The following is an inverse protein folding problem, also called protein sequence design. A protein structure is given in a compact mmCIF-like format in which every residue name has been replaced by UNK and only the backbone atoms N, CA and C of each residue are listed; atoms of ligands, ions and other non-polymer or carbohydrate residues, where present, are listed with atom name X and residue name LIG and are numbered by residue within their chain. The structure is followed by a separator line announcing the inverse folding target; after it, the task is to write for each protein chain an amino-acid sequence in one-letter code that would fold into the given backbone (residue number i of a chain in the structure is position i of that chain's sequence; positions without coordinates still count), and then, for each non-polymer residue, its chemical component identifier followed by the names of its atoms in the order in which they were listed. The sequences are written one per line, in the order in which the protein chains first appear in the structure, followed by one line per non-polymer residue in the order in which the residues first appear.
data_IF_580751323872
#
_entry.id   IF_580751323872
#
_cell.length_a   1.000
_cell.length_b   1.000
_cell.length_c   1.000
_cell.angle_alpha   90.00
_cell.angle_beta   90.00
_cell.angle_gamma   90.00
#
_symmetry.space_group_name_H-M   'P 1'
#
loop_
_entity.id
_entity.type
_entity.pdbx_description
1 polymer ?
#
# COMPACT_ATOMS: atom_id res chain seq x y z
N UNK A 1 22.38 53.39 18.96
CA UNK A 1 21.48 54.20 19.53
C UNK A 1 19.98 53.42 18.64
N UNK A 2 20.05 51.81 18.61
CA UNK A 2 18.65 51.16 17.88
C UNK A 2 18.31 49.81 18.78
N UNK A 3 18.23 50.02 20.03
CA UNK A 3 17.84 49.14 20.90
C UNK A 3 16.92 48.88 21.69
N UNK A 4 16.50 50.78 21.96
CA UNK A 4 15.59 51.07 23.02
C UNK A 4 14.14 51.49 22.03
N UNK A 5 13.98 51.20 20.80
CA UNK A 5 12.78 52.05 20.36
C UNK A 5 11.82 50.57 19.96
N UNK A 6 12.39 49.35 20.41
CA UNK A 6 11.37 47.66 19.88
C UNK A 6 10.84 47.86 21.65
N UNK A 7 11.51 47.80 22.69
CA UNK A 7 10.97 47.59 23.70
C UNK A 7 9.45 47.86 23.97
N UNK A 8 8.88 49.26 23.57
CA UNK A 8 8.05 49.69 24.10
C UNK A 8 6.72 49.27 23.16
N UNK A 9 6.99 48.58 21.95
CA UNK A 9 5.61 48.50 21.28
C UNK A 9 5.18 46.52 21.23
N UNK A 10 6.06 45.64 21.95
CA UNK A 10 5.71 44.80 22.34
C UNK A 10 4.76 44.86 23.54
N UNK A 11 5.48 45.88 24.91
CA UNK A 11 4.16 46.32 25.45
C UNK A 11 2.70 46.11 25.81
N UNK A 12 2.43 47.09 24.62
CA UNK A 12 1.08 47.38 24.51
C UNK A 12 -0.02 46.86 23.97
N UNK A 13 0.23 45.60 23.08
CA UNK A 13 -0.75 44.55 22.92
C UNK A 13 -1.19 43.80 23.48
N UNK A 14 -0.69 43.40 24.77
CA UNK A 14 -0.98 41.99 25.50
C UNK A 14 -1.61 42.66 27.06
N UNK A 15 -2.78 43.56 26.60
CA UNK A 15 -3.66 43.83 27.69
C UNK A 15 -4.54 44.40 27.54
N UNK A 16 -5.63 43.93 26.07
CA UNK A 16 -6.83 43.78 26.16
C UNK A 16 -7.33 42.13 25.28
N UNK A 17 -8.01 41.55 26.63
CA UNK A 17 -8.82 40.47 26.67
C UNK A 17 -9.07 39.74 27.86
N UNK A 18 -8.85 40.57 28.79
CA UNK A 18 -8.81 39.73 30.15
C UNK A 18 -9.92 40.34 30.85
N UNK A 19 -11.16 40.29 30.76
CA UNK A 19 -12.52 41.24 31.56
C UNK A 19 -13.96 41.50 30.99
N UNK A 20 -14.64 40.13 31.02
CA UNK A 20 -15.82 40.23 30.82
C UNK A 20 -16.72 39.20 31.31
N UNK A 21 -16.81 39.34 32.65
CA UNK A 21 -17.65 38.23 33.36
C UNK A 21 -18.83 39.03 33.98
N UNK A 22 -20.05 38.94 34.01
CA UNK A 22 -21.24 39.35 34.84
C UNK A 22 -21.38 40.66 34.29
N UNK A 23 -22.49 41.49 34.38
CA UNK A 23 -24.03 40.40 34.84
C UNK A 23 -25.39 41.12 33.86
N UNK A 24 -26.01 40.11 33.26
CA UNK A 24 -27.39 40.96 33.95
C UNK A 24 -28.39 39.59 33.47
N UNK A 25 -29.48 39.29 34.73
CA UNK A 25 -30.19 38.63 34.90
C UNK A 25 -31.62 38.56 34.38
N UNK A 26 -32.57 37.87 33.72
CA UNK A 26 -34.09 37.87 34.24
C UNK A 26 -34.63 37.20 32.93
N UNK A 27 -35.56 35.71 33.81
CA UNK A 27 -36.61 34.88 33.66
C UNK A 27 -37.20 34.63 31.87
N UNK A 28 -36.93 33.52 31.44
CA UNK A 28 -38.55 32.90 31.37
C UNK A 28 -38.60 31.48 31.76
N UNK A 29 -39.59 30.88 32.14
CA UNK A 29 -39.90 29.67 32.54
C UNK A 29 -40.25 28.38 31.39
N UNK A 30 -39.51 27.22 31.24
CA UNK A 30 -40.09 26.30 30.86
C UNK A 30 -39.87 25.02 31.10
N UNK A 31 -40.28 23.92 32.09
CA UNK A 31 -40.90 22.94 32.31
C UNK A 31 -39.37 21.93 32.15
N UNK A 32 -39.24 21.03 32.96
CA UNK A 32 -38.48 20.37 33.56
C UNK A 32 -39.07 18.91 32.73
N UNK A 33 -38.01 18.48 31.84
CA UNK A 33 -38.51 17.11 31.20
C UNK A 33 -37.12 16.22 31.33
N UNK A 34 -37.50 15.61 32.33
CA UNK A 34 -36.22 14.19 32.56
C UNK A 34 -36.53 13.24 31.20
N UNK A 35 -35.19 14.16 30.44
CA UNK A 35 -34.39 13.02 29.48
C UNK A 35 -33.22 12.36 29.79
N UNK A 36 -33.72 11.12 30.02
CA UNK A 36 -32.58 10.07 30.58
C UNK A 36 -32.09 9.92 29.08
N UNK A 37 -30.68 10.27 29.05
CA UNK A 37 -29.58 10.14 27.56
C UNK A 37 -29.72 8.28 28.58
N UNK A 38 -30.45 7.58 27.19
CA UNK A 38 -30.05 6.22 26.92
C UNK A 38 -28.98 5.97 26.48
N UNK A 39 -27.83 5.67 27.30
CA UNK A 39 -26.13 4.99 26.68
C UNK A 39 -27.10 3.86 25.67
N UNK A 40 -26.67 3.99 24.25
CA UNK A 40 -26.82 2.74 23.31
C UNK A 40 -26.04 1.32 24.45
N UNK A 41 -26.53 0.45 23.84
CA UNK A 41 -26.02 -0.74 24.54
C UNK A 41 -24.57 -1.02 23.66
N UNK A 42 -23.55 -1.80 23.87
CA UNK A 42 -22.27 -2.14 24.09
C UNK A 42 -22.64 -3.44 22.95
N UNK A 43 -22.61 -3.60 22.09
CA UNK A 43 -22.25 -4.80 21.14
C UNK A 43 -22.92 -5.79 21.39
N UNK A 44 -23.74 -6.66 21.09
CA UNK A 44 -24.67 -7.94 21.39
C UNK A 44 -24.25 -9.59 20.79
N UNK A 45 -23.23 -9.15 20.94
CA UNK A 45 -22.19 -10.49 19.98
C UNK A 45 -23.31 -11.53 19.06
N UNK A 46 -24.16 -10.67 18.31
CA UNK A 46 -24.39 -11.49 17.15
C UNK A 46 -23.54 -11.41 16.14
N UNK A 47 -23.38 -12.54 15.51
CA UNK A 47 -22.79 -12.88 14.18
C UNK A 47 -24.02 -12.02 12.94
N UNK A 48 -23.09 -11.54 12.17
CA UNK A 48 -23.76 -10.79 11.04
C UNK A 48 -23.23 -11.41 9.59
N UNK A 49 -24.05 -12.32 9.52
CA UNK A 49 -23.88 -13.17 8.08
C UNK A 49 -23.54 -11.82 7.02
N UNK A 50 -23.36 -12.23 6.01
CA UNK A 50 -23.04 -11.47 4.69
C UNK A 50 -24.05 -10.89 4.00
N UNK A 51 -24.01 -10.05 3.49
CA UNK A 51 -25.28 -9.22 2.84
C UNK A 51 -26.11 -9.46 1.50
N UNK A 52 -25.15 -10.38 0.88
CA UNK A 52 -25.55 -11.58 0.05
C UNK A 52 -26.51 -12.99 0.36
N UNK A 53 -26.54 -13.02 1.28
CA UNK A 53 -27.30 -14.52 2.17
C UNK A 53 -28.27 -13.90 2.87
N UNK A 54 -29.38 -13.92 1.54
CA UNK A 54 -30.36 -13.21 2.03
C UNK A 54 -31.90 -13.70 0.84
N UNK A 55 -32.12 -15.11 0.67
CA UNK A 55 -33.53 -15.18 0.01
C UNK A 55 -34.45 -16.25 0.94
N UNK A 56 -34.50 -15.87 2.18
CA UNK A 56 -35.29 -17.06 3.10
C UNK A 56 -36.47 -15.80 2.79
N UNK A 57 -37.57 -16.39 2.08
CA UNK A 57 -39.10 -16.02 1.99
C UNK A 57 -39.44 -17.12 3.70
N UNK A 58 -39.85 -16.22 4.72
CA UNK A 58 -40.58 -16.66 5.78
C UNK A 58 -41.27 -15.31 6.04
N UNK A 59 -42.29 -15.02 5.78
CA UNK A 59 -43.55 -14.05 6.45
C UNK A 59 -43.49 -14.07 7.99
N UNK A 60 -43.19 -13.34 9.21
CA UNK A 60 -43.47 -13.68 10.23
C UNK A 60 -45.18 -13.90 10.82
N UNK A 61 -44.46 -15.00 11.63
CA UNK A 61 -45.43 -15.36 12.79
C UNK A 61 -45.19 -15.07 14.55
N UNK A 62 -46.08 -14.80 15.22
CA UNK A 62 -46.23 -15.02 16.21
C UNK A 62 -45.99 -15.58 17.62
N UNK A 63 -44.57 -15.32 18.34
CA UNK A 63 -44.32 -16.06 19.44
C UNK A 63 -45.37 -16.67 19.98
N UNK A 64 -45.91 -17.64 20.07
CA UNK A 64 -46.61 -18.52 21.22
C UNK A 64 -46.10 -18.45 22.57
N UNK A 65 -46.69 -18.27 23.28
CA UNK A 65 -46.02 -18.27 25.20
C UNK A 65 -46.12 -19.60 25.35
N UNK A 66 -46.33 -20.63 24.92
CA UNK A 66 -46.60 -21.99 25.60
C UNK A 66 -45.82 -22.95 25.39
N UNK A 67 -44.46 -22.44 24.35
CA UNK A 67 -43.53 -23.66 24.16
C UNK A 67 -42.64 -23.50 25.23
N UNK A 68 -42.46 -24.71 25.85
CA UNK A 68 -41.30 -25.18 26.87
C UNK A 68 -39.47 -24.49 26.51
N UNK A 69 -39.06 -23.78 27.23
CA UNK A 69 -38.22 -23.34 27.49
C UNK A 69 -37.10 -24.25 27.19
N UNK A 70 -36.08 -24.35 26.16
CA UNK A 70 -35.05 -25.18 25.88
C UNK A 70 -34.11 -25.52 27.03
N UNK A 71 -33.78 -27.03 27.27
CA UNK A 71 -33.08 -26.72 28.59
C UNK A 71 -31.66 -26.51 28.25
N UNK A 72 -31.05 -25.59 28.97
CA UNK A 72 -29.39 -26.08 28.93
C UNK A 72 -28.86 -27.07 28.57
N UNK A 73 -28.24 -27.27 27.25
CA UNK A 73 -27.43 -28.55 27.06
C UNK A 73 -26.12 -27.81 27.30
N UNK A 74 -25.79 -28.64 29.07
CA UNK A 74 -24.78 -28.08 29.10
C UNK A 74 -23.15 -29.37 28.41
N UNK A 75 -23.13 -28.26 27.22
CA UNK A 75 -21.64 -28.69 26.68
C UNK A 75 -20.54 -29.01 27.28
N UNK A 76 -20.47 -30.29 27.12
CA UNK A 76 -19.21 -30.87 27.81
C UNK A 76 -18.50 -31.10 26.30
N UNK A 77 -17.81 -29.85 26.27
CA UNK A 77 -16.75 -30.24 24.82
C UNK A 77 -15.31 -30.02 26.27
N UNK A 78 -14.41 -31.08 25.99
CA UNK A 78 -13.33 -31.18 26.57
C UNK A 78 -12.64 -29.91 26.53
N UNK A 79 -12.35 -29.21 27.23
CA UNK A 79 -11.31 -27.87 27.29
C UNK A 79 -10.29 -28.26 26.98
N UNK A 80 -10.01 -27.50 24.99
CA UNK A 80 -8.54 -27.91 24.13
C UNK A 80 -7.94 -26.89 25.33
N UNK A 81 -6.96 -27.20 25.22
CA UNK A 81 -5.64 -26.21 25.77
C UNK A 81 -5.95 -25.17 24.93
N UNK A 82 -6.37 -24.01 25.70
CA UNK A 82 -6.79 -22.82 24.87
C UNK A 82 -4.83 -22.14 24.23
N UNK A 83 -4.83 -22.38 23.36
CA UNK A 83 -3.15 -21.83 22.82
C UNK A 83 -3.07 -20.99 23.14
N UNK A 84 -2.42 -19.72 23.66
CA UNK A 84 -2.74 -18.76 24.39
C UNK A 84 -1.70 -17.55 22.81
N UNK A 85 -2.67 -16.93 22.82
CA UNK A 85 -2.23 -16.03 20.97
C UNK A 85 -1.99 -14.64 21.70
N UNK A 86 -1.41 -14.28 20.96
CA UNK A 86 -0.47 -12.74 20.98
C UNK A 86 -0.30 -11.99 19.75
N UNK A 87 -0.87 -10.97 19.80
CA UNK A 87 -0.55 -9.85 18.44
C UNK A 87 1.14 -9.57 18.22
N UNK A 88 1.35 -10.00 16.92
CA UNK A 88 2.71 -10.13 16.07
C UNK A 88 2.72 -9.07 14.57
N UNK A 89 3.78 -8.31 14.56
CA UNK A 89 4.18 -8.21 13.18
C UNK A 89 4.81 -9.21 12.65
N UNK A 90 4.67 -9.08 11.23
CA UNK A 90 5.57 -10.20 10.68
C UNK A 90 6.15 -9.85 9.35
N UNK A 91 7.69 -9.28 9.51
CA UNK A 91 8.30 -8.74 7.97
C UNK A 91 8.50 -10.24 7.27
N UNK A 92 8.32 -9.48 5.93
CA UNK A 92 8.35 -10.15 4.97
C UNK A 92 8.30 -9.47 3.23
N UNK A 93 9.20 -10.90 2.73
CA UNK A 93 9.34 -10.45 1.26
C UNK A 93 9.08 -11.14 0.16
N UNK A 94 8.85 -11.06 -1.05
CA UNK A 94 8.66 -11.87 -2.10
C UNK A 94 8.54 -10.92 -3.40
N UNK A 95 8.54 -12.04 -4.38
CA UNK A 95 8.62 -11.67 -5.80
C UNK A 95 7.22 -11.55 -6.32
N UNK A 96 6.52 -10.75 -6.48
CA UNK A 96 5.03 -10.51 -7.43
C UNK A 96 5.11 -11.76 -8.41
N UNK A 97 5.96 -11.76 -9.26
CA UNK A 97 5.59 -12.44 -10.49
C UNK A 97 4.74 -13.81 -10.44
N UNK A 98 3.53 -13.90 -11.32
CA UNK A 98 2.93 -15.42 -10.48
C UNK A 98 1.82 -15.20 -9.65
N UNK A 99 1.64 -13.83 -9.21
CA UNK A 99 0.52 -13.55 -8.25
C UNK A 99 0.17 -12.52 -8.67
N UNK A 100 -1.56 -12.49 -8.29
CA UNK A 100 -2.72 -11.31 -8.43
C UNK A 100 -2.39 -10.98 -7.31
N UNK A 101 -1.09 -9.80 -7.16
CA UNK A 101 -1.24 -9.17 -5.78
C UNK A 101 -1.44 -9.88 -4.43
N UNK A 102 -1.22 -8.61 -3.22
CA UNK A 102 -0.94 -9.08 -2.25
C UNK A 102 -1.87 -9.88 -1.68
N UNK A 103 -3.26 -9.16 -2.06
CA UNK A 103 -4.41 -9.21 -0.62
C UNK A 103 -5.27 -10.53 -1.59
N UNK A 104 -5.85 -11.26 -0.19
CA UNK A 104 -6.47 -12.94 -1.19
C UNK A 104 -7.87 -12.13 -1.56
N UNK A 105 -7.86 -13.16 -2.50
CA UNK A 105 -8.98 -12.96 -3.72
C UNK A 105 -9.48 -14.44 -3.88
N UNK A 106 -11.05 -14.54 -3.92
CA UNK A 106 -11.52 -16.10 -4.86
C UNK A 106 -10.91 -16.05 -6.13
N UNK A 107 -10.15 -17.64 -6.11
CA UNK A 107 -10.20 -18.47 -7.29
C UNK A 107 -8.48 -17.90 -7.98
N UNK A 108 -7.81 -17.22 -7.70
CA UNK A 108 -6.29 -16.72 -7.78
C UNK A 108 -5.34 -16.44 -6.76
N UNK A 109 -3.92 -17.12 -6.75
CA UNK A 109 -2.71 -16.85 -6.34
C UNK A 109 -2.89 -15.82 -5.86
N UNK A 110 -2.49 -15.65 -4.30
CA UNK A 110 -1.94 -14.53 -3.76
C UNK A 110 -1.30 -14.61 -2.73
N UNK A 111 -0.40 -13.47 -2.29
CA UNK A 111 0.82 -14.00 -1.23
C UNK A 111 0.03 -13.79 -0.35
N UNK A 112 -1.08 -13.44 0.23
CA UNK A 112 -1.74 -13.93 1.23
C UNK A 112 -2.34 -15.40 1.48
N UNK A 113 -2.36 -16.01 0.18
CA UNK A 113 -2.78 -16.94 0.50
C UNK A 113 -1.94 -17.96 0.83
N UNK A 114 -1.07 -17.77 -0.04
CA UNK A 114 0.03 -18.61 0.37
C UNK A 114 1.37 -18.55 1.81
N UNK A 115 0.94 -17.51 2.21
CA UNK A 115 1.02 -16.66 3.94
C UNK A 115 0.19 -17.94 4.72
N UNK A 116 -1.21 -17.64 4.58
CA UNK A 116 -2.22 -18.18 5.21
C UNK A 116 -2.01 -19.80 5.43
N UNK A 117 -2.02 -20.64 4.36
CA UNK A 117 -2.03 -21.59 4.11
C UNK A 117 -0.53 -22.24 4.44
N UNK A 118 0.57 -21.60 4.55
CA UNK A 118 2.10 -21.71 5.49
C UNK A 118 1.84 -21.99 7.11
N UNK A 119 1.01 -20.94 7.52
CA UNK A 119 0.54 -20.63 9.44
C UNK A 119 -0.93 -21.44 9.25
N UNK A 120 -1.16 -22.24 8.57
CA UNK A 120 -2.59 -23.17 8.72
C UNK A 120 -1.50 -24.62 8.79
N UNK A 121 -1.08 -24.88 7.73
CA UNK A 121 0.27 -26.42 7.98
C UNK A 121 1.14 -26.32 9.28
N UNK A 122 1.62 -25.25 9.53
CA UNK A 122 2.02 -25.26 10.84
C UNK A 122 1.52 -25.28 11.88
N UNK A 123 -0.31 -24.94 11.69
CA UNK A 123 -0.69 -24.88 13.18
C UNK A 123 -0.81 -23.29 14.29
N UNK A 124 -0.17 -22.78 13.40
CA UNK A 124 0.21 -21.43 13.84
C UNK A 124 -1.25 -20.45 13.93
N UNK A 125 -2.16 -20.99 13.63
CA UNK A 125 -3.74 -20.25 13.18
C UNK A 125 -4.59 -21.53 13.03
N UNK A 126 -5.89 -21.79 13.29
CA UNK A 126 -7.00 -22.15 13.31
C UNK A 126 -7.40 -22.56 12.19
N UNK A 127 -8.26 -23.21 11.70
CA UNK A 127 -8.99 -23.24 10.42
C UNK A 127 -10.05 -22.19 10.78
N UNK A 128 -10.80 -22.03 11.14
CA UNK A 128 -11.61 -20.54 12.00
C UNK A 128 -11.10 -19.34 11.73
N UNK A 129 -9.54 -19.44 11.53
CA UNK A 129 -8.70 -17.98 11.35
C UNK A 129 -8.44 -18.00 10.54
N UNK A 130 -8.29 -18.91 9.96
CA UNK A 130 -7.76 -19.19 8.00
C UNK A 130 -9.31 -19.17 7.23
N UNK A 131 -10.19 -19.63 7.65
CA UNK A 131 -11.58 -19.15 6.88
C UNK A 131 -12.22 -17.56 6.90
N UNK A 132 -11.57 -17.30 8.02
CA UNK A 132 -12.11 -16.00 8.67
C UNK A 132 -10.88 -15.28 9.22
N UNK A 133 -10.16 -14.60 8.22
CA UNK A 133 -9.15 -14.07 8.39
C UNK A 133 -9.28 -12.68 9.66
N UNK A 134 -10.43 -11.72 9.99
CA UNK A 134 -10.39 -10.71 10.91
C UNK A 134 -10.07 -11.66 12.04
N UNK A 135 -10.95 -12.85 12.24
CA UNK A 135 -10.60 -13.23 13.65
C UNK A 135 -9.42 -13.53 14.35
N UNK A 136 -8.37 -13.67 13.67
CA UNK A 136 -6.92 -13.00 13.97
C UNK A 136 -6.65 -11.43 13.52
N UNK A 137 -7.58 -10.75 13.84
CA UNK A 137 -7.22 -9.42 13.14
C UNK A 137 -5.81 -8.91 12.18
N UNK A 138 -6.30 -10.07 11.26
CA UNK A 138 -4.70 -9.55 10.30
C UNK A 138 -5.03 -8.32 9.55
N UNK A 139 -3.65 -7.52 9.33
CA UNK A 139 -4.30 -6.25 8.54
C UNK A 139 -2.42 -6.51 7.99
N UNK A 140 -2.52 -5.80 6.66
CA UNK A 140 -1.32 -5.87 5.72
C UNK A 140 -1.13 -4.17 5.76
N UNK A 141 0.06 -3.87 5.52
CA UNK A 141 0.83 -2.39 5.32
C UNK A 141 0.69 -1.80 4.30
N UNK A 142 0.81 -2.77 3.22
CA UNK A 142 0.34 -2.18 1.79
C UNK A 142 -0.25 -3.20 1.14
N UNK A 143 -1.37 -3.07 0.47
CA UNK A 143 -1.50 -3.62 -0.60
C UNK A 143 -0.64 -3.50 -2.13
N UNK A 144 -0.38 -4.78 -2.92
CA UNK A 144 0.50 -4.66 -3.61
C UNK A 144 -0.04 -4.90 -5.01
N UNK A 145 -0.38 -4.31 -6.27
CA UNK A 145 -1.32 -4.94 -7.35
C UNK A 145 -0.61 -6.06 -7.85
N UNK A 146 -1.20 -6.51 -8.67
CA UNK A 146 -0.62 -7.72 -9.74
C UNK A 146 0.97 -7.75 -10.27
N UNK A 147 1.72 -8.85 -10.23
CA UNK A 147 3.22 -8.57 -10.18
C UNK A 147 4.03 -7.96 -9.11
N UNK A 148 3.43 -6.66 -8.53
CA UNK A 148 4.22 -5.75 -7.42
C UNK A 148 4.80 -6.24 -6.67
N UNK A 149 6.56 -6.34 -6.30
CA UNK A 149 7.27 -7.27 -5.41
C UNK A 149 6.97 -6.30 -4.30
N UNK A 150 7.82 -7.27 -3.16
CA UNK A 150 8.27 -6.00 -1.78
C UNK A 150 9.58 -6.68 -1.35
N UNK A 151 10.23 -5.90 -1.05
CA UNK A 151 11.36 -6.19 -0.07
C UNK A 151 10.91 -6.41 1.40
N UNK A 152 10.30 -5.06 1.87
CA UNK A 152 9.62 -5.31 3.74
C UNK A 152 8.56 -5.06 3.55
N UNK A 153 7.70 -5.77 2.69
CA UNK A 153 5.94 -5.67 3.34
C UNK A 153 5.67 -5.88 4.82
N UNK A 154 4.76 -5.34 5.48
CA UNK A 154 5.05 -5.75 6.61
C UNK A 154 3.11 -6.18 7.21
N UNK A 155 3.30 -7.44 7.95
CA UNK A 155 1.80 -7.56 8.21
C UNK A 155 1.46 -7.97 9.68
N UNK A 156 0.43 -7.64 9.97
CA UNK A 156 0.25 -8.00 11.75
C UNK A 156 -0.74 -8.91 12.04
N UNK A 157 -1.11 -9.45 12.69
CA UNK A 157 -1.89 -10.76 13.10
C UNK A 157 -1.72 -11.24 14.01
N UNK A 158 -2.72 -12.17 14.74
CA UNK A 158 -3.06 -12.83 16.16
C UNK A 158 -2.52 -14.23 15.67
N UNK A 159 -1.47 -14.62 16.29
CA UNK A 159 -0.62 -16.20 16.66
C UNK A 159 -0.18 -16.45 17.76
N UNK A 160 0.10 -18.23 18.14
CA UNK A 160 0.03 -18.47 18.88
C UNK A 160 1.89 -17.90 19.84
N UNK A 161 1.65 -18.11 21.37
CA UNK A 161 2.81 -17.28 21.75
C UNK A 161 4.05 -18.08 21.06
N UNK A 162 4.52 -19.35 20.70
CA UNK A 162 5.26 -20.22 20.47
C UNK A 162 5.58 -19.87 19.20
N UNK A 163 5.15 -18.83 18.44
CA UNK A 163 5.29 -18.31 16.98
C UNK A 163 6.85 -18.48 16.51
N UNK A 164 7.33 -18.92 15.50
CA UNK A 164 8.45 -18.84 14.61
C UNK A 164 8.13 -19.01 13.19
N UNK A 165 8.85 -18.67 12.61
CA UNK A 165 9.50 -18.46 11.22
C UNK A 165 10.18 -19.07 10.66
N UNK A 166 11.00 -20.17 11.14
CA UNK A 166 11.56 -21.20 10.13
C UNK A 166 10.66 -22.19 9.68
N UNK A 167 9.54 -22.79 10.61
CA UNK A 167 8.56 -23.62 9.68
C UNK A 167 7.79 -23.17 9.16
N UNK A 168 6.77 -22.28 8.88
CA UNK A 168 6.56 -21.45 8.07
C UNK A 168 7.13 -21.11 6.49
N UNK A 169 8.56 -20.97 6.97
CA UNK A 169 9.62 -20.46 5.68
C UNK A 169 9.44 -21.65 5.01
N UNK A 170 9.47 -23.11 5.38
CA UNK A 170 9.73 -24.33 4.82
C UNK A 170 8.34 -24.64 4.17
N UNK A 171 7.43 -24.28 4.35
CA UNK A 171 6.41 -24.07 3.52
C UNK A 171 5.87 -23.09 2.54
N UNK A 172 6.32 -22.02 2.31
CA UNK A 172 6.99 -21.25 1.57
C UNK A 172 7.66 -21.35 0.24
N UNK A 173 7.07 -20.78 -1.07
CA UNK A 173 8.06 -21.11 -1.80
C UNK A 173 9.05 -20.17 -1.44
N UNK A 174 10.23 -20.35 -2.41
CA UNK A 174 11.04 -19.94 -2.09
C UNK A 174 11.28 -18.18 -2.51
N UNK A 175 10.14 -17.64 -3.52
CA UNK A 175 10.04 -16.61 -3.77
C UNK A 175 9.45 -15.57 -2.76
N UNK A 176 8.83 -16.29 -1.51
CA UNK A 176 8.10 -15.71 -0.53
C UNK A 176 8.69 -15.98 0.64
N UNK A 177 9.56 -14.84 1.46
CA UNK A 177 10.28 -15.19 2.60
C UNK A 177 9.79 -14.36 4.17
N UNK A 178 10.04 -14.89 5.31
CA UNK A 178 9.76 -14.44 6.26
C UNK A 178 10.86 -13.77 6.86
N UNK A 179 11.45 -12.67 7.21
CA UNK A 179 12.47 -12.83 7.57
C UNK A 179 12.79 -12.37 9.15
N UNK A 180 11.71 -11.69 10.17
CA UNK A 180 11.58 -11.59 10.90
C UNK A 180 10.02 -11.19 11.68
N UNK A 181 9.65 -11.06 12.93
CA UNK A 181 8.86 -10.74 13.77
C UNK A 181 8.86 -10.38 14.92
N UNK A 182 7.55 -9.63 15.10
CA UNK A 182 7.87 -9.07 16.58
C UNK A 182 6.57 -8.45 17.42
N UNK A 183 6.35 -9.00 18.65
CA UNK A 183 5.24 -8.94 19.51
C UNK A 183 4.68 -7.36 19.99
N UNK A 184 3.57 -6.99 19.57
CA UNK A 184 3.43 -5.66 19.75
C UNK A 184 1.71 -5.87 20.62
N UNK A 185 1.45 -4.28 20.32
CA UNK A 185 0.31 -3.84 21.63
C UNK A 185 -0.81 -4.62 21.13
N UNK A 186 -1.98 -5.03 21.79
CA UNK A 186 -2.99 -5.72 21.02
C UNK A 186 -3.58 -4.91 20.06
N UNK A 187 -3.56 -3.66 20.18
CA UNK A 187 -4.23 -3.12 18.84
C UNK A 187 -3.83 -2.54 17.92
N UNK A 188 -2.42 -3.13 17.51
CA UNK A 188 -1.35 -2.71 16.44
C UNK A 188 -2.13 -3.06 15.03
N UNK A 189 -2.21 -2.30 14.64
CA UNK A 189 -2.60 -2.27 13.02
C UNK A 189 -1.44 -1.91 12.29
N UNK A 190 -0.82 -2.90 11.39
CA UNK A 190 0.12 -2.65 10.40
C UNK A 190 -0.24 -1.44 9.61
N UNK A 191 -1.24 -1.26 9.04
CA UNK A 191 -2.02 -0.56 7.69
C UNK A 191 -2.00 0.67 8.60
N UNK A 192 -2.56 1.16 9.28
CA UNK A 192 -3.31 2.48 9.90
C UNK A 192 -2.10 3.05 11.18
N UNK A 193 -1.03 2.23 11.74
CA UNK A 193 0.45 2.68 11.94
C UNK A 193 1.55 2.79 11.33
N UNK A 194 1.07 2.86 10.11
CA UNK A 194 2.47 3.41 9.66
C UNK A 194 2.56 4.84 9.10
N UNK A 195 3.47 5.08 9.06
CA UNK A 195 3.70 6.43 8.91
C UNK A 195 4.12 6.75 7.49
N UNK A 196 4.34 6.08 6.41
CA UNK A 196 4.81 6.15 5.15
C UNK A 196 5.00 4.90 4.64
N UNK A 197 5.27 4.57 3.11
CA UNK A 197 5.80 3.60 2.61
C UNK A 197 7.05 4.18 1.44
N UNK A 198 8.28 3.65 1.45
CA UNK A 198 8.78 3.74 0.50
C UNK A 198 9.14 2.87 -0.92
N UNK A 199 8.78 3.19 -1.83
CA UNK A 199 8.89 2.46 -3.21
C UNK A 199 9.82 2.89 -4.12
N UNK A 200 10.38 1.72 -4.74
CA UNK A 200 11.43 1.63 -5.98
C UNK A 200 10.49 1.78 -6.81
N UNK A 201 10.61 2.28 -8.07
CA UNK A 201 10.64 1.92 -9.98
C UNK A 201 11.72 1.98 -10.81
N UNK A 202 12.19 0.69 -10.82
CA UNK A 202 13.33 0.16 -11.66
C UNK A 202 13.06 0.40 -13.05
N UNK A 203 13.62 1.23 -13.44
CA UNK A 203 13.41 1.23 -15.35
C UNK A 203 14.69 1.12 -16.51
N UNK A 204 14.61 1.05 -17.50
CA UNK A 204 15.94 1.13 -18.51
C UNK A 204 15.96 2.77 -18.40
N UNK A 205 17.02 2.48 -18.80
CA UNK A 205 17.27 4.58 -18.87
C UNK A 205 16.70 4.98 -19.92
N UNK A 206 17.00 4.47 -21.66
CA UNK A 206 16.13 4.55 -22.37
C UNK A 206 14.65 4.94 -22.23
N UNK A 207 14.02 5.22 -20.99
CA UNK A 207 12.74 5.96 -20.92
C UNK A 207 12.87 6.79 -21.10
N UNK A 208 13.92 7.44 -20.81
CA UNK A 208 14.27 8.97 -20.64
C UNK A 208 14.63 9.64 -22.06
N UNK A 209 15.34 8.99 -23.32
CA UNK A 209 15.44 9.39 -24.24
C UNK A 209 14.34 9.96 -25.17
N UNK A 210 14.92 11.13 -25.99
CA UNK A 210 13.88 12.01 -26.61
C UNK A 210 12.70 10.90 -27.29
N UNK A 211 11.61 11.14 -27.50
CA UNK A 211 10.37 10.27 -28.39
C UNK A 211 11.06 10.05 -29.74
N UNK A 212 11.93 11.30 -30.60
CA UNK A 212 12.03 10.75 -31.72
C UNK A 212 13.71 10.01 -31.91
N UNK A 213 14.50 10.01 -30.97
CA UNK A 213 15.73 9.20 -30.59
C UNK A 213 15.26 7.77 -31.38
N UNK A 214 16.37 7.73 -32.13
CA UNK A 214 16.40 6.22 -33.11
C UNK A 214 18.19 5.41 -31.98
N UNK A 215 17.39 4.96 -31.04
CA UNK A 215 19.08 4.21 -30.31
C UNK A 215 17.58 3.01 -29.65
N UNK A 216 18.86 1.54 -29.96
CA UNK A 216 18.44 0.51 -29.10
C UNK A 216 18.43 0.62 -27.30
N UNK A 217 18.13 0.11 -26.18
CA UNK A 217 18.34 -0.32 -25.14
C UNK A 217 19.50 -0.29 -24.55
N UNK A 218 20.46 -1.32 -25.38
CA UNK A 218 21.69 -1.29 -25.24
C UNK A 218 22.94 -0.48 -25.50
N UNK A 219 22.20 0.87 -26.22
CA UNK A 219 23.16 1.91 -26.65
C UNK A 219 23.29 2.78 -26.38
N UNK A 220 21.50 3.46 -25.48
CA UNK A 220 21.53 4.70 -24.91
C UNK A 220 22.17 4.46 -23.15
N UNK A 221 23.07 5.78 -23.33
CA UNK A 221 22.98 6.07 -21.72
C UNK A 221 22.80 7.45 -21.35
N UNK A 222 22.39 7.64 -20.37
CA UNK A 222 21.98 8.62 -19.97
C UNK A 222 22.73 10.13 -19.32
N UNK A 223 22.63 10.79 -19.52
CA UNK A 223 23.79 12.05 -19.04
C UNK A 223 23.49 12.87 -17.61
N UNK A 224 24.40 12.73 -16.80
CA UNK A 224 24.15 13.55 -15.43
C UNK A 224 23.03 15.05 -15.59
N UNK A 225 22.75 15.85 -16.87
CA UNK A 225 22.08 16.68 -16.82
C UNK A 225 20.69 16.07 -16.76
N UNK A 226 20.65 14.93 -17.63
CA UNK A 226 19.50 14.77 -17.63
C UNK A 226 18.58 14.11 -16.57
N UNK A 227 19.57 13.35 -15.38
CA UNK A 227 19.38 12.86 -14.38
C UNK A 227 18.80 14.35 -13.54
N UNK A 228 19.79 15.63 -13.88
CA UNK A 228 19.34 16.83 -12.76
C UNK A 228 17.74 17.06 -13.08
N UNK A 229 17.65 16.97 -14.86
CA UNK A 229 15.92 17.44 -15.17
C UNK A 229 15.30 16.70 -14.82
N UNK A 230 15.49 15.27 -14.83
CA UNK A 230 14.20 14.09 -13.76
C UNK A 230 14.49 14.96 -12.58
N UNK A 231 15.04 15.15 -11.91
CA UNK A 231 15.13 15.31 -10.51
C UNK A 231 14.16 16.38 -10.73
N UNK A 232 14.39 17.22 -11.13
CA UNK A 232 13.84 19.27 -11.10
C UNK A 232 12.02 18.75 -11.71
N UNK A 233 12.03 17.97 -12.30
CA UNK A 233 10.53 17.72 -12.42
C UNK A 233 9.81 16.45 -11.62
N UNK A 234 10.88 15.50 -10.88
CA UNK A 234 10.26 14.70 -9.80
C UNK A 234 9.82 15.56 -8.82
N UNK A 235 10.30 16.67 -8.28
CA UNK A 235 10.44 17.63 -7.33
C UNK A 235 8.89 18.59 -7.29
N UNK A 236 7.97 18.45 -8.58
CA UNK A 236 6.95 18.76 -8.68
C UNK A 236 5.34 17.91 -7.84
N UNK A 237 6.53 16.71 -7.58
CA UNK A 237 5.39 15.65 -6.30
C UNK A 237 5.06 16.13 -5.18
N UNK A 238 6.55 16.48 -5.08
CA UNK A 238 6.30 16.77 -3.61
C UNK A 238 5.88 17.79 -2.78
N UNK A 239 4.98 17.69 -1.49
CA UNK A 239 4.17 18.09 -0.50
C UNK A 239 3.04 17.34 -0.59
N UNK A 240 1.76 18.34 0.18
CA UNK A 240 0.30 17.82 0.11
C UNK A 240 -0.18 18.32 -1.37
N UNK A 241 -0.51 17.13 -2.38
CA UNK A 241 -1.24 17.72 -3.45
C UNK A 241 -2.24 16.89 -3.85
N UNK A 242 -3.01 17.45 -4.72
CA UNK A 242 -4.40 16.78 -5.14
C UNK A 242 -4.16 16.04 -6.24
N UNK A 243 -3.99 14.76 -5.49
CA UNK A 243 -3.43 13.35 -6.81
C UNK A 243 -5.19 13.12 -7.47
N UNK A 244 -5.87 13.08 -7.23
CA UNK A 244 -7.34 12.62 -7.86
C UNK A 244 -6.86 12.01 -9.38
N UNK A 245 -6.11 12.64 -10.21
CA UNK A 245 -6.27 12.01 -11.87
C UNK A 245 -4.92 11.25 -12.01
N UNK A 246 -4.48 11.07 -10.44
CA UNK A 246 -3.01 9.50 -10.27
C UNK A 246 -4.02 8.39 -9.95
N UNK A 247 -5.44 8.24 -10.08
CA UNK A 247 -5.94 7.31 -9.29
C UNK A 247 -7.38 7.31 -9.70
N UNK A 248 -8.15 5.89 -10.37
CA UNK A 248 -9.24 6.01 -10.96
C UNK A 248 -10.21 6.03 -10.07
N UNK A 249 -11.81 6.15 -9.92
CA UNK A 249 -12.90 6.46 -9.63
C UNK A 249 -12.54 7.66 -8.33
N UNK A 250 -11.60 9.12 -8.42
CA UNK A 250 -11.76 10.00 -7.61
C UNK A 250 -12.09 11.30 -8.12
N UNK A 251 -12.72 12.11 -7.50
CA UNK A 251 -13.13 13.13 -7.94
C UNK A 251 -11.62 14.30 -7.21
N UNK A 252 -11.91 15.67 -7.73
CA UNK A 252 -11.15 16.62 -7.14
C UNK A 252 -11.52 16.73 -6.25
N UNK A 253 -12.80 16.88 -5.83
CA UNK A 253 -13.04 17.77 -4.24
C UNK A 253 -12.76 16.26 -2.97
N UNK A 254 -12.71 15.30 -3.41
CA UNK A 254 -12.58 14.02 -2.66
C UNK A 254 -11.20 14.47 -1.77
N UNK A 255 -11.38 14.93 -0.23
CA UNK A 255 -9.87 15.08 0.52
C UNK A 255 -9.55 14.08 0.77
N UNK A 256 -10.19 12.53 0.47
CA UNK A 256 -8.94 11.21 0.10
C UNK A 256 -8.23 11.59 -1.17
N UNK A 257 -8.29 12.36 -1.93
CA UNK A 257 -7.19 12.02 -2.99
C UNK A 257 -5.86 13.11 -3.09
N UNK A 258 -6.26 14.21 -1.79
CA UNK A 258 -5.01 14.57 -1.40
C UNK A 258 -4.32 13.41 -0.94
N UNK A 259 -3.07 13.67 -1.52
CA UNK A 259 -1.56 12.80 -0.65
C UNK A 259 -0.46 13.61 -0.44
N UNK A 260 0.57 13.00 0.09
CA UNK A 260 1.52 14.01 0.94
C UNK A 260 3.14 12.80 0.25
N UNK A 261 3.84 13.26 -0.70
CA UNK A 261 5.64 12.94 -0.99
C UNK A 261 5.99 13.92 -0.29
N UNK A 262 7.07 12.83 0.62
CA UNK A 262 7.83 13.37 1.16
C UNK A 262 9.04 13.80 0.35
N UNK A 263 9.42 13.22 -0.51
CA UNK A 263 10.64 12.80 -1.63
C UNK A 263 10.12 12.12 -2.88
N UNK A 264 10.99 12.63 -3.56
CA UNK A 264 10.80 11.65 -5.23
C UNK A 264 11.78 12.14 -6.18
N UNK A 265 12.85 11.01 -6.15
CA UNK A 265 14.48 11.29 -6.50
C UNK A 265 14.64 9.81 -7.32
N UNK A 266 15.67 10.28 -8.82
CA UNK A 266 16.29 9.32 -9.51
C UNK A 266 17.18 8.81 -9.00
N UNK A 267 17.92 7.95 -8.37
CA UNK A 267 19.07 7.10 -8.19
C UNK A 267 19.96 7.45 -9.52
N UNK A 268 21.62 7.02 -8.98
CA UNK A 268 22.14 7.02 -10.23
C UNK A 268 22.38 5.96 -11.06
N UNK A 269 22.23 5.78 -12.45
CA UNK A 269 22.29 4.43 -12.96
C UNK A 269 23.63 3.63 -12.76
N UNK A 270 23.06 2.37 -13.75
CA UNK A 270 23.69 0.93 -13.14
C UNK A 270 23.28 0.45 -14.33
N UNK A 271 24.62 -0.48 -15.06
CA UNK A 271 24.16 -1.44 -15.83
C UNK A 271 24.11 -2.65 -15.63
N UNK A 272 23.19 -3.67 -16.36
CA UNK A 272 23.08 -5.15 -16.50
C UNK A 272 22.94 -5.58 -17.84
N UNK A 273 23.86 -6.66 -18.38
CA UNK A 273 24.03 -6.74 -19.98
C UNK A 273 23.75 -5.82 -20.52
N UNK A 274 25.02 -5.07 -20.59
CA UNK A 274 24.88 -3.67 -21.36
C UNK A 274 23.46 -2.76 -21.64
N UNK A 275 22.28 -3.41 -21.03
CA UNK A 275 21.30 -2.11 -20.90
C UNK A 275 21.44 -1.31 -19.45
N UNK A 276 21.45 0.23 -19.06
CA UNK A 276 21.42 0.75 -18.56
C UNK A 276 19.94 0.98 -17.81
N UNK A 277 20.45 1.03 -16.42
CA UNK A 277 19.18 1.00 -16.11
C UNK A 277 19.23 2.19 -14.95
N UNK A 278 18.08 2.71 -14.20
CA UNK A 278 17.81 3.44 -13.01
C UNK A 278 16.75 3.12 -12.05
N UNK A 279 16.61 4.00 -11.22
CA UNK A 279 15.85 3.82 -9.81
C UNK A 279 15.53 4.68 -9.29
N UNK A 280 13.89 5.16 -9.61
CA UNK A 280 13.12 6.59 -9.10
C UNK A 280 12.40 5.74 -7.50
N UNK A 281 12.91 6.98 -6.26
CA UNK A 281 12.89 6.11 -5.06
C UNK A 281 11.30 7.28 -4.66
N UNK A 282 10.69 6.31 -4.56
CA UNK A 282 9.49 7.15 -4.00
C UNK A 282 9.28 6.91 -2.29
N UNK A 283 9.11 8.16 -1.81
CA UNK A 283 8.65 8.32 -0.10
C UNK A 283 7.72 9.22 -0.11
N UNK A 284 6.91 8.53 0.18
CA UNK A 284 4.65 8.92 0.58
C UNK A 284 4.40 8.60 1.86
N UNK A 285 3.14 9.38 2.61
CA UNK A 285 3.00 9.14 3.62
C UNK A 285 1.75 7.78 3.37
N UNK A 286 1.01 7.62 1.97
CA UNK A 286 0.13 6.85 1.58
C UNK A 286 0.04 7.28 -0.05
N UNK A 287 -0.11 5.84 -0.47
CA UNK A 287 -0.39 5.46 -2.07
C UNK A 287 -1.98 5.14 -2.63
N UNK A 288 -2.80 6.31 -3.67
CA UNK A 288 -3.74 5.18 -4.08
C UNK A 288 -3.72 4.09 -5.03
N UNK A 289 -4.55 3.35 -5.47
CA UNK A 289 -4.03 2.52 -6.57
C UNK A 289 -3.86 3.05 -7.78
N UNK A 290 -2.73 2.77 -8.43
CA UNK A 290 -2.10 2.97 -9.44
C UNK A 290 -1.53 4.15 -9.51
N UNK A 291 -1.77 5.14 -8.53
CA UNK A 291 -0.74 6.59 -8.27
C UNK A 291 0.84 6.31 -9.06
N UNK A 292 1.58 5.45 -8.03
CA UNK A 292 3.17 5.80 -8.52
C UNK A 292 3.20 5.31 -9.73
N UNK A 293 2.62 4.29 -10.62
CA UNK A 293 2.64 4.31 -12.13
C UNK A 293 2.42 5.35 -12.74
N UNK A 294 1.28 6.04 -12.65
CA UNK A 294 0.32 6.95 -13.34
C UNK A 294 1.42 8.71 -12.89
N UNK A 295 2.04 8.60 -11.64
CA UNK A 295 3.05 9.72 -11.04
C UNK A 295 4.18 9.34 -12.42
N UNK A 296 4.54 7.96 -12.56
CA UNK A 296 5.88 7.51 -13.27
C UNK A 296 5.74 7.73 -14.93
N UNK A 297 4.30 7.38 -15.28
CA UNK A 297 3.97 7.59 -17.17
C UNK A 297 4.20 8.87 -17.42
N UNK A 298 3.15 10.22 -16.30
CA UNK A 298 3.25 11.28 -16.45
C UNK A 298 4.75 12.22 -16.74
N UNK A 299 5.36 11.88 -15.75
CA UNK A 299 7.28 11.55 -16.14
C UNK A 299 7.67 11.62 -17.13
N UNK A 300 7.28 10.59 -17.81
CA UNK A 300 8.05 9.94 -19.09
C UNK A 300 7.56 11.10 -20.07
N UNK A 301 6.16 11.13 -20.53
CA UNK A 301 5.40 12.09 -21.09
C UNK A 301 6.24 12.80 -20.97
N UNK A 302 6.68 14.00 -20.10
CA UNK A 302 6.87 15.10 -20.24
C UNK A 302 8.61 14.86 -20.64
N UNK A 303 9.17 13.91 -19.92
CA UNK A 303 11.08 14.25 -19.78
C UNK A 303 11.11 13.58 -21.67
N UNK A 304 10.38 12.95 -22.08
CA UNK A 304 10.45 12.40 -23.55
C UNK A 304 10.19 13.21 -24.97
N UNK A 305 9.40 14.32 -24.18
CA UNK A 305 8.94 15.60 -25.19
C UNK A 305 7.81 16.05 -25.49
N UNK A 306 6.91 14.55 -25.14
CA UNK A 306 5.71 14.55 -25.60
C UNK A 306 4.45 15.80 -24.80
N UNK A 307 4.48 16.02 -23.95
CA UNK A 307 4.21 17.00 -22.66
C UNK A 307 4.58 18.13 -22.29
N UNK A 308 4.81 19.07 -22.05
CA UNK A 308 5.38 20.22 -21.19
C UNK A 308 5.00 19.98 -19.77
N UNK A 309 6.48 20.44 -18.62
CA UNK A 309 5.76 20.92 -17.29
C UNK A 309 4.64 21.16 -16.54
N UNK A 310 3.77 22.13 -17.08
CA UNK A 310 2.83 22.43 -17.03
C UNK A 310 1.67 21.63 -17.41
N UNK A 311 1.78 20.39 -17.95
CA UNK A 311 0.57 19.12 -17.65
C UNK A 311 0.73 18.29 -16.46
N UNK A 312 1.74 18.41 -15.63
CA UNK A 312 2.29 17.67 -14.36
C UNK A 312 1.16 18.92 -13.09
N UNK A 313 1.32 20.08 -13.53
CA UNK A 313 0.61 21.38 -12.48
C UNK A 313 -0.95 21.20 -12.65
N UNK A 314 -1.40 20.88 -14.04
CA UNK A 314 -2.73 21.02 -13.97
C UNK A 314 -3.50 19.77 -13.69
N UNK A 315 -2.24 18.39 -14.01
CA UNK A 315 -2.92 17.37 -13.48
C UNK A 315 -3.25 17.03 -11.19
N UNK A 316 -2.57 17.91 -11.45
CA UNK A 316 -2.29 18.05 -9.96
C UNK A 316 -3.76 19.03 -9.21
N UNK A 317 -4.08 19.88 -10.18
CA UNK A 317 -5.02 20.91 -10.01
C UNK A 317 -6.53 20.14 -9.70
N UNK A 318 -7.64 20.72 -10.34
CA UNK A 318 -9.04 20.41 -9.67
C UNK A 318 -9.71 19.89 -11.67
N UNK A 319 -8.20 20.18 -12.79
CA UNK A 319 -8.94 20.06 -14.01
C UNK A 319 -9.04 18.15 -14.14
N UNK A 320 -9.76 17.87 -14.60
CA UNK A 320 -9.53 16.69 -15.03
C UNK A 320 -8.57 15.68 -16.50
N UNK A 321 -7.73 15.02 -16.46
CA UNK A 321 -6.85 14.91 -17.28
C UNK A 321 -7.10 13.37 -17.24
N UNK A 322 -6.37 12.92 -18.55
CA UNK A 322 -6.04 11.06 -18.87
C UNK A 322 -4.24 11.32 -18.42
N UNK A 323 -4.24 10.41 -17.30
CA UNK A 323 -2.87 10.07 -17.33
C UNK A 323 -2.52 8.80 -17.17
N UNK A 324 -0.96 8.92 -18.16
CA UNK A 324 -0.73 7.75 -18.74
C UNK A 324 -0.55 7.02 -17.60
N UNK A 325 -0.58 5.44 -17.72
CA UNK A 325 -0.20 5.04 -16.54
C UNK A 325 1.18 3.92 -16.90
N UNK A 326 2.62 3.76 -16.41
CA UNK A 326 3.13 2.77 -16.66
C UNK A 326 3.08 1.70 -16.06
N UNK A 327 4.19 0.77 -16.75
CA UNK A 327 4.14 -0.83 -16.40
C UNK A 327 4.18 -0.85 -14.89
N UNK A 328 3.71 -2.30 -14.62
CA UNK A 328 3.11 -2.63 -13.08
C UNK A 328 5.07 -3.71 -12.56
N UNK A 329 5.83 -3.83 -14.02
CA UNK A 329 7.45 -4.92 -14.06
C UNK A 329 8.72 -3.77 -12.91
N UNK A 330 8.61 -2.41 -12.66
CA UNK A 330 9.40 -2.06 -12.42
C UNK A 330 9.20 -1.46 -10.94
N UNK A 331 8.06 -1.90 -10.38
CA UNK A 331 7.25 -1.33 -9.04
C UNK A 331 7.45 -1.81 -8.08
N UNK A 332 8.49 -2.03 -6.93
CA UNK A 332 8.44 -2.42 -5.83
C UNK A 332 8.60 -1.93 -4.81
N UNK A 333 7.78 -2.39 -3.23
CA UNK A 333 7.70 -1.99 -2.04
C UNK A 333 9.29 -2.09 -1.07
N UNK A 334 9.96 -1.04 -1.17
CA UNK A 334 11.06 -1.25 -0.73
C UNK A 334 11.34 -1.37 1.46
N UNK A 335 10.29 0.12 1.62
CA UNK A 335 10.37 0.05 2.90
C UNK A 335 8.51 0.36 3.45
N UNK A 336 8.75 -0.02 4.85
CA UNK A 336 6.97 0.66 5.74
C UNK A 336 8.03 0.87 7.10
N UNK A 337 7.31 2.35 7.38
CA UNK A 337 8.01 3.45 8.31
C UNK A 337 6.95 2.94 9.44
N UNK A 338 7.21 3.02 10.37
CA UNK A 338 6.74 2.80 11.69
C UNK A 338 7.47 4.37 12.75
N UNK A 339 7.72 5.06 12.26
CA UNK A 339 8.74 6.11 13.20
C UNK A 339 7.81 6.90 14.66
N UNK A 340 6.62 6.79 14.36
CA UNK A 340 5.35 7.07 15.30
C UNK A 340 5.56 6.30 15.85
N UNK A 341 4.89 5.16 15.82
CA UNK A 341 5.21 3.88 16.85
C UNK A 341 6.45 3.76 17.36
N UNK A 342 7.36 3.82 16.77
CA UNK A 342 8.70 3.50 17.46
C UNK A 342 8.67 4.73 18.70
N UNK A 343 8.69 6.03 18.52
CA UNK A 343 8.38 6.86 19.46
C UNK A 343 7.53 6.56 20.32
N UNK A 344 6.33 6.32 20.45
CA UNK A 344 5.41 6.07 21.17
C UNK A 344 5.50 5.05 22.22
N UNK A 345 5.90 3.70 21.51
CA UNK A 345 5.82 2.28 22.01
C UNK A 345 7.42 1.93 22.15
N UNK A 346 8.52 2.45 21.88
CA UNK A 346 9.54 1.63 21.90
C UNK A 346 10.64 2.24 23.03
N UNK A 347 10.19 3.15 24.04
CA UNK A 347 10.89 3.13 25.16
C UNK A 347 9.63 1.91 26.16
N UNK A 348 8.75 1.97 26.32
CA UNK A 348 8.14 1.58 27.24
C UNK A 348 8.55 0.76 28.10
N UNK A 349 9.16 -0.14 27.60
CA UNK A 349 10.51 -1.22 28.52
C UNK A 349 9.47 -2.69 28.22
N UNK A 350 8.11 -2.65 27.23
CA UNK A 350 7.44 -3.53 27.20
C UNK A 350 7.27 -4.24 25.52
N UNK A 351 7.47 -3.33 24.95
CA UNK A 351 7.01 -3.19 23.45
C UNK A 351 8.70 -3.02 22.59
N UNK A 352 9.13 -4.03 21.48
CA UNK A 352 10.05 -3.32 20.38
C UNK A 352 9.62 -2.55 19.76
N UNK A 353 10.63 -1.72 19.47
CA UNK A 353 10.60 -1.09 18.50
C UNK A 353 10.72 -1.99 17.31
N UNK A 354 10.09 -1.28 16.28
CA UNK A 354 9.35 -1.81 14.87
C UNK A 354 10.91 -1.93 13.72
N UNK A 355 12.00 -1.51 13.92
CA UNK A 355 13.37 -1.92 13.17
C UNK A 355 14.00 -3.01 12.80
N UNK A 356 14.53 -3.32 11.44
CA UNK A 356 14.61 -4.72 10.96
C UNK A 356 15.79 -4.68 11.19
N UNK A 357 17.17 -3.81 11.68
CA UNK A 357 18.39 -3.83 11.27
C UNK A 357 19.28 -5.03 11.34
N UNK A 358 18.64 -6.24 12.51
CA UNK A 358 19.08 -7.51 12.35
C UNK A 358 19.09 -8.27 11.29
N UNK A 359 17.79 -7.95 10.25
CA UNK A 359 17.49 -8.94 9.23
C UNK A 359 17.65 -8.11 7.82
N UNK A 360 18.47 -7.49 8.06
CA UNK A 360 18.92 -5.48 6.76
C UNK A 360 19.30 -6.54 5.59
N UNK A 361 20.90 -7.65 5.85
CA UNK A 361 21.76 -8.49 5.38
C UNK A 361 20.54 -9.02 4.54
N UNK A 362 19.71 -9.73 4.73
CA UNK A 362 18.69 -11.24 4.49
C UNK A 362 18.10 -10.04 3.52
N UNK A 363 17.03 -9.56 4.24
CA UNK A 363 16.06 -8.49 3.20
C UNK A 363 16.93 -8.09 1.87
N UNK A 364 18.62 -7.41 2.19
CA UNK A 364 19.22 -7.23 0.62
C UNK A 364 18.88 -8.39 0.02
N UNK A 365 19.99 -9.37 0.61
CA UNK A 365 20.53 -10.96 -0.12
C UNK A 365 19.08 -11.47 -1.20
N UNK A 366 17.81 -11.12 -0.59
CA UNK A 366 16.74 -11.64 -1.29
C UNK A 366 16.16 -10.88 -2.33
N UNK A 367 16.39 -9.19 -2.06
CA UNK A 367 16.01 -8.15 -2.90
C UNK A 367 17.03 -8.11 -4.17
N UNK A 368 18.39 -8.99 -3.84
CA UNK A 368 18.92 -9.08 -5.13
C UNK A 368 19.23 -9.69 -5.96
N UNK A 369 18.43 -11.60 -5.22
CA UNK A 369 18.72 -12.73 -5.35
C UNK A 369 17.25 -12.67 -6.05
N UNK A 370 16.19 -12.40 -6.08
CA UNK A 370 15.01 -12.86 -6.20
C UNK A 370 13.85 -11.89 -6.65
N UNK A 371 14.21 -10.74 -6.65
CA UNK A 371 13.43 -9.70 -6.55
C UNK A 371 14.11 -8.62 -7.90
N UNK A 372 14.81 -8.40 -7.74
CA UNK A 372 16.45 -7.79 -8.94
C UNK A 372 16.33 -8.41 -10.32
N UNK A 373 16.90 -9.12 -10.07
CA UNK A 373 17.28 -10.33 -11.63
C UNK A 373 15.59 -10.34 -11.91
N UNK A 374 14.47 -10.86 -11.61
CA UNK A 374 13.14 -10.83 -12.30
C UNK A 374 12.71 -9.67 -13.23
N UNK A 375 13.16 -8.55 -11.98
CA UNK A 375 12.66 -7.31 -13.03
C UNK A 375 13.64 -7.24 -13.97
N UNK A 376 14.83 -7.22 -14.28
CA UNK A 376 15.86 -6.54 -14.79
C UNK A 376 16.06 -8.13 -15.93
N UNK A 377 15.81 -8.87 -16.02
CA UNK A 377 15.68 -9.71 -16.85
C UNK A 377 14.41 -10.00 -17.81
N UNK A 378 13.40 -9.76 -17.11
CA UNK A 378 12.21 -9.44 -17.63
C UNK A 378 12.49 -8.14 -18.59
N UNK A 379 13.06 -7.46 -18.25
CA UNK A 379 12.97 -6.26 -19.46
C UNK A 379 13.40 -6.47 -19.85
N UNK A 380 15.20 -6.57 -19.80
CA UNK A 380 15.82 -7.11 -21.04
C UNK A 380 15.22 -7.99 -22.27
N UNK A 381 14.91 -9.33 -21.64
CA UNK A 381 14.14 -9.74 -22.16
C UNK A 381 12.69 -9.32 -23.42
N UNK A 382 12.16 -8.56 -22.71
CA UNK A 382 11.01 -8.53 -23.78
C UNK A 382 10.82 -7.13 -23.76
N UNK A 383 11.30 -6.30 -23.21
CA UNK A 383 11.66 -5.30 -23.72
C UNK A 383 10.47 -4.39 -23.18
N UNK A 384 9.43 -4.72 -22.40
CA UNK A 384 8.07 -4.05 -21.99
C UNK A 384 8.00 -2.55 -21.66
N UNK A 385 8.97 -1.73 -21.29
CA UNK A 385 9.29 -0.31 -21.01
C UNK A 385 9.26 -0.12 -22.54
N UNK A 386 10.18 -0.05 -23.66
CA UNK A 386 10.19 0.21 -24.82
C UNK A 386 8.66 -0.05 -25.50
N UNK A 387 8.54 -1.32 -25.52
CA UNK A 387 6.87 -1.23 -26.10
C UNK A 387 5.64 -0.85 -25.34
N UNK A 388 5.51 -0.01 -24.41
CA UNK A 388 4.91 0.60 -23.70
C UNK A 388 5.27 2.16 -24.09
N UNK A 389 6.44 2.54 -24.52
CA UNK A 389 6.82 3.61 -25.14
C UNK A 389 6.17 4.39 -26.10
N UNK A 390 6.45 3.07 -27.16
CA UNK A 390 6.47 3.25 -28.20
C UNK A 390 4.78 3.07 -28.91
N UNK A 391 3.95 2.00 -28.10
CA UNK A 391 2.74 1.66 -29.01
C UNK A 391 1.20 2.15 -27.96
N UNK A 392 1.92 2.49 -26.26
CA UNK A 392 1.20 3.62 -25.46
C UNK A 392 1.19 4.89 -25.25
N UNK A 393 2.44 5.01 -24.94
CA UNK A 393 2.39 6.88 -24.53
C UNK A 393 2.42 7.63 -25.37
N UNK A 394 3.39 7.24 -26.76
CA UNK A 394 3.13 7.89 -28.14
C UNK A 394 1.56 8.22 -28.47
N UNK A 395 0.90 7.34 -28.31
CA UNK A 395 -0.35 7.80 -28.94
C UNK A 395 -1.51 8.61 -27.87
N UNK A 396 -1.08 8.53 -26.49
CA UNK A 396 -1.50 9.10 -25.08
C UNK A 396 -2.54 10.77 -25.56
N UNK A 397 -3.61 10.56 -25.74
CA UNK A 397 -4.43 11.58 -25.33
C UNK A 397 -4.50 12.06 -23.88
N UNK A 398 -4.17 12.95 -24.07
CA UNK A 398 -4.40 14.12 -22.22
C UNK A 398 -5.34 14.79 -22.14
N UNK A 399 -6.58 14.91 -22.96
CA UNK A 399 -7.68 15.04 -22.88
C UNK A 399 -8.91 14.33 -21.71
N UNK A 400 -9.98 15.47 -21.14
CA UNK A 400 -10.87 14.78 -20.34
C UNK A 400 -11.44 13.78 -21.49
N UNK A 401 -11.80 12.58 -20.69
CA UNK A 401 -12.16 11.42 -20.97
C UNK A 401 -13.07 11.18 -20.21
N UNK A 402 -14.70 10.93 -20.88
CA UNK A 402 -15.69 10.87 -19.89
C UNK A 402 -15.51 9.58 -19.23
N UNK A 403 -16.37 9.54 -17.58
CA UNK A 403 -15.92 8.75 -17.22
C UNK A 403 -16.49 7.21 -17.81
N UNK A 404 -16.99 6.64 -18.41
CA UNK A 404 -17.13 5.67 -19.11
C UNK A 404 -16.04 4.82 -19.63
N UNK A 405 -15.27 5.61 -20.50
CA UNK A 405 -13.90 5.06 -21.39
C UNK A 405 -12.43 5.17 -20.37
N UNK A 406 -12.89 5.39 -19.37
CA UNK A 406 -11.78 5.24 -17.80
C UNK A 406 -11.45 3.75 -17.50
N UNK A 407 -12.89 3.35 -17.58
CA UNK A 407 -12.86 2.15 -17.06
C UNK A 407 -12.50 0.87 -17.83
N UNK A 408 -12.57 1.34 -19.62
CA UNK A 408 -12.21 0.27 -20.49
C UNK A 408 -10.77 0.46 -20.77
N UNK A 409 -10.05 1.52 -20.49
CA UNK A 409 -8.81 1.79 -20.97
C UNK A 409 -8.00 1.49 -19.77
N UNK A 410 -8.44 1.00 -18.46
CA UNK A 410 -7.77 0.69 -17.36
C UNK A 410 -8.10 -0.47 -17.00
N UNK A 411 -8.85 -1.26 -17.63
CA UNK A 411 -9.21 -2.37 -18.03
C UNK A 411 -8.01 -3.27 -18.53
N UNK A 412 -8.05 -3.31 -20.26
CA UNK A 412 -7.67 -3.31 -21.22
C UNK A 412 -5.75 -2.88 -21.00
N UNK A 413 -5.47 -1.90 -20.10
CA UNK A 413 -4.55 -1.80 -19.49
C UNK A 413 -3.72 -3.28 -18.75
N UNK A 414 -4.86 -3.14 -17.62
CA UNK A 414 -4.61 -4.61 -16.90
C UNK A 414 -4.35 -5.66 -18.04
N UNK A 415 -5.82 -6.04 -19.29
CA UNK A 415 -5.42 -7.12 -19.76
C UNK A 415 -4.19 -7.44 -20.62
N UNK A 416 -3.35 -6.21 -20.63
CA UNK A 416 -2.34 -6.31 -21.68
C UNK A 416 -0.68 -6.78 -20.50
N UNK A 417 -1.16 -6.16 -19.57
CA UNK A 417 -0.35 -6.46 -18.25
C UNK A 417 -0.58 -7.90 -17.92
N UNK A 418 -1.60 -8.45 -18.18
CA UNK A 418 -1.91 -9.71 -17.67
C UNK A 418 -1.69 -10.50 -19.07
N UNK A 419 -1.59 -10.22 -20.65
CA UNK A 419 -0.90 -11.12 -21.60
C UNK A 419 0.40 -10.90 -21.67
N UNK A 420 1.20 -10.23 -21.67
CA UNK A 420 2.65 -10.19 -20.99
C UNK A 420 3.47 -11.11 -20.03
N UNK A 421 2.26 -10.73 -18.66
CA UNK A 421 2.46 -12.07 -17.48
C UNK A 421 2.24 -13.22 -17.83
N UNK A 422 1.32 -13.68 -19.07
CA UNK A 422 0.62 -15.16 -19.15
C UNK A 422 1.25 -15.92 -20.26
N UNK A 423 1.57 -15.24 -21.12
CA UNK A 423 2.76 -15.82 -22.11
C UNK A 423 3.75 -16.65 -21.43
N UNK A 424 4.12 -16.02 -20.22
CA UNK A 424 5.09 -16.22 -19.25
C UNK A 424 4.70 -17.78 -17.94
N UNK A 425 3.36 -18.12 -18.47
CA UNK A 425 3.13 -19.49 -17.98
C UNK A 425 3.03 -20.81 -18.76
N UNK A 426 3.92 -20.70 -20.09
CA UNK A 426 3.78 -21.44 -21.30
C UNK A 426 5.19 -21.97 -21.38
N UNK A 427 6.49 -21.50 -21.09
CA UNK A 427 7.48 -21.94 -21.01
C UNK A 427 8.32 -22.40 -19.82
N UNK A 428 7.76 -23.63 -19.04
CA UNK A 428 8.69 -24.59 -18.21
C UNK A 428 10.37 -24.51 -18.20
N UNK A 429 11.42 -23.53 -18.07
CA UNK A 429 12.22 -23.77 -17.82
C UNK A 429 12.39 -23.12 -16.68
N UNK A 430 11.71 -22.73 -15.84
CA UNK A 430 11.99 -22.16 -14.17
C UNK A 430 12.34 -23.46 -13.31
N UNK A 431 13.04 -24.48 -13.56
CA UNK A 431 13.18 -25.83 -12.73
C UNK A 431 14.80 -25.98 -12.58
N UNK A 432 15.45 -25.01 -13.60
CA UNK A 432 17.01 -25.46 -14.20
C UNK A 432 17.89 -24.34 -13.63
N UNK A 433 17.54 -23.32 -13.22
CA UNK A 433 18.91 -22.19 -12.77
C UNK A 433 19.29 -22.01 -11.84
N UNK A 434 18.23 -23.13 -10.54
CA UNK A 434 18.56 -22.42 -8.85
C UNK A 434 19.67 -23.84 -8.90
N UNK A 435 19.74 -24.96 -9.49
CA UNK A 435 20.36 -25.85 -8.99
C UNK A 435 22.15 -25.97 -9.60
N UNK A 436 22.44 -24.55 -10.18
CA UNK A 436 24.25 -24.45 -10.33
C UNK A 436 24.76 -23.24 -10.05
N UNK A 437 24.92 -23.01 -8.38
CA UNK A 437 25.92 -22.67 -8.04
C UNK A 437 26.17 -22.98 -6.47
#
# INVERSE_FOLDING_TARGET
MKLFAIENIIRRSLFSCTRLLSTLSVNSDLTMNENKVTRKPRYDGRTKKRQWEERRSDKGAGLDPTLPKLMKIEQTEPISDKIKRRKFVILMGYSGVGYYGMQRNPNTKTVEEDLLNALLETQFITQDSFDQVQNMHYQRAARTDKGVSAARQVVSLKLSENFDIAPVNEKLPEQIRLFGFKRVTKGFNAKSQCDGRTYLYVLPTIAFADANAICSQKDFRISDDKIKEINDVLKLYEGTKNFHNFTSKKKAEDPSAKRFIRSFVCEPPFIKEDVEFCTLKVYGQSFMLHQIRKMVGMLLAVLRGLATQDIIIKALSTEKLNVPRAPGLGLLLDYVHYERYNYRYGEDGMHEKLTWDEVEKDVKEFKENHILPVILDTEIKEEAMVWWLQNKLVYHSYDDVDEKNEESDDEKNEEIDDENNADNVKNDEFQNVVKSV
#
